data_IF_074354104928
#
_entry.id   IF_074354104928
#
_cell.length_a   1.000
_cell.length_b   1.000
_cell.length_c   1.000
_cell.angle_alpha   90.00
_cell.angle_beta   90.00
_cell.angle_gamma   90.00
#
_symmetry.space_group_name_H-M   'P 1'
#
loop_
_entity.id
_entity.type
_entity.pdbx_description
1 polymer ?
#
# COMPACT_ATOMS: atom_id res chain seq x y z
N UNK A 1 51.42 -37.53 29.77
CA UNK A 1 50.76 -37.83 28.68
C UNK A 1 49.41 -37.63 27.82
N UNK A 2 48.22 -38.31 28.58
CA UNK A 2 47.05 -38.52 28.49
C UNK A 2 46.29 -37.52 28.31
N UNK A 3 46.45 -36.73 30.05
CA UNK A 3 45.56 -35.30 29.95
C UNK A 3 45.87 -34.52 29.44
N UNK A 4 46.72 -34.24 28.08
CA UNK A 4 47.21 -33.09 27.57
C UNK A 4 46.25 -33.33 26.15
N UNK A 5 46.07 -34.79 25.70
CA UNK A 5 45.10 -35.19 24.68
C UNK A 5 43.86 -34.56 24.90
N UNK A 6 43.04 -35.10 25.90
CA UNK A 6 41.85 -34.79 26.63
C UNK A 6 41.11 -33.16 26.93
N UNK A 7 42.32 -32.83 27.80
CA UNK A 7 42.02 -31.09 27.53
C UNK A 7 42.23 -30.68 25.88
N UNK A 8 42.51 -31.08 24.87
CA UNK A 8 42.94 -30.39 23.55
C UNK A 8 41.55 -30.71 23.12
N UNK A 9 41.27 -32.37 23.02
CA UNK A 9 39.73 -32.71 22.30
C UNK A 9 38.23 -31.64 23.31
N UNK A 10 38.64 -31.45 23.93
CA UNK A 10 37.45 -31.23 25.22
C UNK A 10 37.84 -29.44 24.47
N UNK A 11 38.52 -28.81 24.45
CA UNK A 11 39.06 -27.34 23.34
C UNK A 11 37.93 -27.30 22.38
N UNK A 12 38.46 -28.29 21.62
CA UNK A 12 38.22 -28.43 20.02
C UNK A 12 36.78 -28.46 19.90
N UNK A 13 36.09 -29.65 20.55
CA UNK A 13 34.58 -29.86 20.96
C UNK A 13 33.60 -28.66 21.21
N UNK A 14 34.20 -27.87 22.01
CA UNK A 14 33.59 -26.47 22.90
C UNK A 14 33.62 -25.53 21.40
N UNK A 15 34.64 -25.10 20.80
CA UNK A 15 34.90 -24.39 19.54
C UNK A 15 34.15 -24.63 18.88
N UNK A 16 33.67 -26.02 18.66
CA UNK A 16 33.27 -26.94 17.60
C UNK A 16 31.42 -26.56 17.75
N UNK A 17 31.07 -26.92 18.73
CA UNK A 17 29.71 -26.47 19.47
C UNK A 17 29.17 -25.10 19.33
N UNK A 18 30.28 -24.24 19.70
CA UNK A 18 29.60 -22.54 19.81
C UNK A 18 29.76 -22.08 18.80
N UNK A 19 30.64 -22.57 17.49
CA UNK A 19 30.80 -22.12 16.11
C UNK A 19 29.31 -22.45 15.59
N UNK A 20 28.56 -23.33 15.64
CA UNK A 20 27.69 -23.98 15.13
C UNK A 20 26.40 -23.42 15.57
N UNK A 21 26.80 -23.31 16.89
CA UNK A 21 25.56 -22.48 17.66
C UNK A 21 25.02 -21.05 16.76
N UNK A 22 26.61 -20.09 17.53
CA UNK A 22 26.73 -18.93 16.78
C UNK A 22 25.81 -18.63 15.04
N UNK A 23 26.65 -19.71 14.49
CA UNK A 23 26.04 -19.74 13.10
C UNK A 23 24.60 -19.87 12.87
N UNK A 24 23.67 -20.92 13.54
CA UNK A 24 22.62 -21.11 13.14
C UNK A 24 21.98 -19.65 13.66
N UNK A 25 22.04 -19.47 14.86
CA UNK A 25 21.49 -18.25 15.69
C UNK A 25 21.70 -16.97 14.59
N UNK A 26 22.66 -17.32 14.13
CA UNK A 26 23.07 -15.75 12.77
C UNK A 26 22.28 -15.77 11.61
N UNK A 27 22.08 -16.96 10.89
CA UNK A 27 21.53 -17.11 10.17
C UNK A 27 19.60 -17.26 10.53
N UNK A 28 19.33 -17.38 11.25
CA UNK A 28 17.78 -17.50 11.81
C UNK A 28 17.29 -15.89 12.02
N UNK A 29 18.46 -15.35 12.52
CA UNK A 29 18.46 -13.83 13.11
C UNK A 29 18.37 -12.96 11.48
N UNK A 30 18.96 -13.17 10.35
CA UNK A 30 19.04 -12.68 9.36
C UNK A 30 17.82 -13.02 8.10
N UNK A 31 17.30 -14.35 8.45
CA UNK A 31 16.17 -14.97 7.86
C UNK A 31 14.88 -13.90 8.34
N UNK A 32 15.00 -14.01 9.62
CA UNK A 32 13.62 -12.72 10.15
C UNK A 32 13.64 -11.66 10.07
N UNK A 33 15.26 -11.28 9.76
CA UNK A 33 15.11 -9.50 9.36
C UNK A 33 15.05 -9.43 8.29
N UNK A 34 15.28 -10.15 6.99
CA UNK A 34 15.23 -10.00 5.74
C UNK A 34 13.50 -10.53 5.33
N UNK A 35 12.54 -11.21 6.17
CA UNK A 35 11.53 -11.17 6.00
C UNK A 35 10.56 -10.21 6.64
N UNK A 36 11.16 -9.34 7.46
CA UNK A 36 10.75 -7.97 8.35
C UNK A 36 10.89 -7.13 7.77
N UNK A 37 12.31 -7.04 6.55
CA UNK A 37 12.34 -5.92 6.32
C UNK A 37 11.23 -6.01 4.38
N UNK A 38 11.28 -6.79 3.89
CA UNK A 38 10.61 -7.29 2.60
C UNK A 38 9.07 -6.78 2.76
N UNK A 39 8.24 -7.45 4.16
CA UNK A 39 6.74 -6.98 4.46
C UNK A 39 6.91 -5.82 4.75
N UNK A 40 8.01 -4.63 5.48
CA UNK A 40 7.79 -3.10 5.26
C UNK A 40 8.30 -2.81 4.06
N UNK A 41 8.94 -3.36 3.02
CA UNK A 41 9.00 -2.71 1.93
C UNK A 41 7.63 -2.85 1.00
N UNK A 42 6.74 -3.73 0.96
CA UNK A 42 5.64 -4.37 0.26
C UNK A 42 4.73 -3.17 1.15
N UNK A 43 4.63 -2.92 2.53
CA UNK A 43 3.79 -2.28 2.74
C UNK A 43 3.86 -0.67 2.41
N UNK A 44 5.19 -0.20 2.52
CA UNK A 44 5.59 1.30 2.08
C UNK A 44 5.08 1.42 0.49
N UNK A 45 5.28 0.65 -0.39
CA UNK A 45 5.04 0.83 -1.28
C UNK A 45 3.02 0.55 -2.20
N UNK A 46 2.79 -0.38 -1.01
CA UNK A 46 1.38 0.08 -1.02
C UNK A 46 0.10 0.98 -0.62
N UNK A 47 0.98 1.84 0.69
CA UNK A 47 0.52 3.25 1.03
C UNK A 47 0.77 4.25 0.05
N UNK A 48 2.35 4.75 -0.46
CA UNK A 48 2.47 5.06 -1.25
C UNK A 48 2.16 4.71 -2.96
N UNK A 49 1.49 4.06 -3.22
CA UNK A 49 0.97 3.95 -4.77
C UNK A 49 -0.87 4.14 -4.51
N UNK A 50 -1.28 4.13 -3.06
CA UNK A 50 -2.96 4.53 -2.27
C UNK A 50 -2.44 5.96 -2.06
N UNK A 51 -1.71 6.68 -1.89
CA UNK A 51 -1.58 8.06 -1.87
C UNK A 51 -1.79 8.42 -2.89
N UNK A 52 -0.21 8.74 -3.95
CA UNK A 52 -0.84 8.97 -5.23
C UNK A 52 -2.03 9.04 -6.05
N UNK A 53 -2.75 7.56 -5.73
CA UNK A 53 -4.10 7.71 -6.29
C UNK A 53 -4.77 8.75 -5.75
N UNK A 54 -4.97 8.52 -4.35
CA UNK A 54 -5.58 9.50 -3.62
C UNK A 54 -5.71 11.05 -4.23
N UNK A 55 -4.45 11.32 -4.02
CA UNK A 55 -3.64 12.75 -4.54
C UNK A 55 -4.33 12.91 -5.66
N UNK A 56 -4.44 11.97 -7.00
CA UNK A 56 -4.56 12.38 -8.65
C UNK A 56 -6.43 12.39 -8.68
N UNK A 57 -6.82 11.52 -7.43
CA UNK A 57 -7.96 11.32 -7.91
C UNK A 57 -8.63 12.72 -7.33
N UNK A 58 -8.60 13.17 -5.95
CA UNK A 58 -8.61 14.35 -5.25
C UNK A 58 -8.56 15.41 -6.51
N UNK A 59 -7.17 15.89 -7.08
CA UNK A 59 -7.09 16.78 -7.88
C UNK A 59 -8.30 16.76 -9.67
N UNK A 60 -8.69 15.18 -9.59
CA UNK A 60 -9.62 15.40 -11.02
C UNK A 60 -10.32 15.60 -10.64
N UNK A 61 -11.07 15.36 -9.70
CA UNK A 61 -12.21 15.19 -8.69
C UNK A 61 -12.97 16.62 -8.71
N UNK A 62 -11.71 17.50 -8.18
CA UNK A 62 -11.83 18.66 -8.04
C UNK A 62 -12.14 19.61 -9.51
N UNK A 63 -10.91 19.01 -10.40
CA UNK A 63 -11.08 19.89 -11.48
C UNK A 63 -12.24 19.52 -12.58
N UNK A 64 -12.54 18.14 -12.44
CA UNK A 64 -14.69 17.70 -12.78
C UNK A 64 -15.23 18.29 -12.72
N UNK A 65 -15.52 19.44 -10.97
CA UNK A 65 -16.19 19.99 -10.48
C UNK A 65 -16.54 21.27 -10.82
N UNK A 66 -15.02 21.99 -11.55
CA UNK A 66 -15.34 23.59 -11.84
C UNK A 66 -14.90 23.16 -13.60
N UNK A 67 -14.36 22.55 -14.02
CA UNK A 67 -14.49 22.30 -15.48
C UNK A 67 -14.93 21.42 -16.12
N UNK A 68 -15.40 21.94 -17.37
CA UNK A 68 -16.73 20.92 -17.91
C UNK A 68 -15.41 20.36 -19.54
N UNK A 69 -14.98 19.70 -19.16
CA UNK A 69 -14.10 18.71 -20.41
C UNK A 69 -14.40 17.58 -21.15
N UNK A 70 -14.24 17.61 -22.13
CA UNK A 70 -14.23 16.35 -23.31
C UNK A 70 -13.00 15.64 -23.82
N UNK A 71 -12.00 16.14 -22.90
CA UNK A 71 -10.41 15.28 -23.52
C UNK A 71 -10.26 14.48 -21.90
N UNK A 72 -10.08 13.50 -22.36
CA UNK A 72 -9.56 12.50 -22.03
C UNK A 72 -8.13 12.25 -21.12
N UNK A 73 -7.29 13.30 -21.86
CA UNK A 73 -5.85 13.14 -21.99
C UNK A 73 -5.54 13.37 -20.25
N UNK A 74 -6.49 13.52 -19.32
CA UNK A 74 -6.47 14.32 -17.92
C UNK A 74 -6.73 12.66 -16.97
N UNK A 75 -7.71 11.61 -17.39
CA UNK A 75 -8.11 10.81 -16.92
C UNK A 75 -6.82 9.55 -17.35
N UNK A 76 -5.94 9.44 -17.87
CA UNK A 76 -4.61 8.55 -18.50
C UNK A 76 -4.15 8.04 -16.82
N UNK A 77 -3.70 9.13 -15.87
CA UNK A 77 -2.67 9.50 -14.90
C UNK A 77 -3.85 8.27 -13.83
N UNK A 78 -4.58 8.12 -13.93
CA UNK A 78 -5.89 7.89 -12.90
C UNK A 78 -5.79 6.43 -13.29
N UNK A 79 -6.23 6.00 -14.76
CA UNK A 79 -6.34 4.87 -15.64
C UNK A 79 -5.20 3.95 -15.09
N UNK A 80 -3.69 4.55 -15.63
CA UNK A 80 -2.61 3.66 -15.16
C UNK A 80 -2.20 3.57 -13.23
N UNK A 81 -2.89 4.02 -12.78
CA UNK A 81 -2.25 3.98 -11.18
C UNK A 81 -3.70 3.06 -10.76
N UNK A 82 -5.11 3.42 -11.20
CA UNK A 82 -5.86 1.82 -10.83
C UNK A 82 -5.05 0.56 -11.54
N UNK A 83 -4.90 0.55 -12.56
CA UNK A 83 -4.11 -1.07 -13.06
C UNK A 83 -3.25 -0.89 -12.33
N UNK A 84 -2.39 -0.52 -11.27
CA UNK A 84 -0.87 -0.79 -10.70
C UNK A 84 -2.07 -1.41 -9.08
N UNK A 85 -2.73 -0.89 -8.73
CA UNK A 85 -3.74 -1.31 -7.85
C UNK A 85 -4.13 -2.16 -8.07
N UNK A 86 -4.28 -2.70 -9.34
CA UNK A 86 -5.22 -4.18 -9.70
C UNK A 86 -3.94 -5.30 -9.35
N UNK A 87 -2.81 -5.30 -9.66
CA UNK A 87 -1.61 -5.90 -9.84
C UNK A 87 -1.11 -6.38 -8.46
N UNK A 88 -2.13 -5.60 -7.28
CA UNK A 88 -1.33 -5.51 -6.05
C UNK A 88 -2.09 -5.76 -5.12
N UNK A 89 -3.30 -5.44 -5.16
CA UNK A 89 -4.08 -5.28 -4.03
C UNK A 89 -5.57 -6.19 -4.55
N UNK A 90 -6.33 -6.53 -3.00
CA UNK A 90 -7.35 -7.09 -3.07
C UNK A 90 -8.37 -6.61 -4.01
N UNK A 91 -9.24 -7.47 -4.48
CA UNK A 91 -10.49 -7.19 -4.77
C UNK A 91 -11.51 -5.87 -4.47
N UNK A 92 -11.66 -5.60 -3.31
CA UNK A 92 -12.10 -4.86 -2.21
C UNK A 92 -11.28 -3.29 -2.93
N UNK A 93 -10.31 -3.41 -2.61
CA UNK A 93 -9.43 -1.92 -2.91
C UNK A 93 -9.82 -1.92 -4.54
N UNK A 94 -9.79 -2.72 -5.91
CA UNK A 94 -10.09 -2.29 -6.75
C UNK A 94 -11.33 -1.88 -7.07
N UNK A 95 -12.00 -2.71 -6.55
CA UNK A 95 -13.58 -2.16 -6.90
C UNK A 95 -13.80 -0.90 -5.96
N UNK A 96 -13.80 -0.77 -5.29
CA UNK A 96 -13.20 0.77 -4.54
C UNK A 96 -12.47 1.97 -5.52
N UNK A 97 -11.58 1.54 -5.97
CA UNK A 97 -10.89 2.43 -7.29
C UNK A 97 -11.54 2.47 -8.13
N UNK A 98 -12.35 1.40 -8.98
CA UNK A 98 -13.06 1.57 -10.05
C UNK A 98 -13.97 2.39 -9.93
N UNK A 99 -14.82 2.72 -8.47
CA UNK A 99 -15.96 3.30 -7.92
C UNK A 99 -15.51 5.06 -8.12
N UNK A 100 -14.51 4.96 -7.63
CA UNK A 100 -13.96 6.37 -7.82
C UNK A 100 -13.73 6.64 -9.02
N UNK A 101 -12.94 6.06 -10.07
CA UNK A 101 -12.90 6.65 -11.05
C UNK A 101 -14.69 6.88 -12.03
N UNK A 102 -15.41 6.28 -11.84
CA UNK A 102 -16.73 6.15 -12.50
C UNK A 102 -17.31 7.32 -11.55
N UNK A 103 -17.64 7.62 -10.34
CA UNK A 103 -17.55 9.08 -9.70
C UNK A 103 -17.30 10.73 -10.59
N UNK A 104 -15.73 10.15 -10.85
CA UNK A 104 -15.09 11.08 -11.55
C UNK A 104 -15.28 11.71 -12.96
N UNK A 105 -15.81 10.81 -13.89
CA UNK A 105 -15.95 10.50 -15.04
C UNK A 105 -17.48 11.37 -14.90
N UNK A 106 -18.43 10.78 -14.06
CA UNK A 106 -19.63 11.04 -14.04
C UNK A 106 -19.60 12.64 -13.54
N UNK A 107 -18.96 12.99 -12.90
CA UNK A 107 -18.89 14.65 -12.42
C UNK A 107 -18.35 15.19 -13.41
N UNK A 108 -17.28 15.35 -14.42
CA UNK A 108 -17.14 15.47 -15.55
C UNK A 108 -18.42 15.46 -16.52
N UNK A 109 -19.07 14.59 -16.82
CA UNK A 109 -20.47 14.88 -17.69
C UNK A 109 -21.49 15.30 -17.14
N UNK A 110 -21.61 15.80 -15.62
CA UNK A 110 -22.30 16.61 -15.02
C UNK A 110 -22.03 17.71 -15.13
N UNK A 111 -23.33 18.99 -14.87
CA UNK A 111 -23.55 20.46 -15.14
C UNK A 111 -22.48 20.71 -14.28
N UNK A 112 -21.23 21.91 -14.18
CA UNK A 112 -20.61 22.40 -13.35
C UNK A 112 -21.67 23.14 -12.01
N UNK A 113 -20.96 22.71 -11.14
CA UNK A 113 -21.23 23.20 -9.61
C UNK A 113 -21.15 24.35 -9.07
N UNK A 114 -21.81 25.06 -8.41
CA UNK A 114 -21.73 26.29 -7.56
C UNK A 114 -20.72 25.63 -6.22
N UNK A 115 -19.84 26.51 -5.72
CA UNK A 115 -19.62 25.85 -4.03
C UNK A 115 -20.73 25.71 -3.14
N UNK A 116 -22.10 26.68 -3.66
CA UNK A 116 -23.43 26.95 -2.51
C UNK A 116 -24.21 25.36 -2.87
N UNK A 117 -24.07 25.13 -3.68
CA UNK A 117 -24.88 23.59 -4.38
C UNK A 117 -23.68 22.84 -4.01
N UNK A 118 -22.47 22.81 -3.79
CA UNK A 118 -21.33 21.64 -3.16
C UNK A 118 -21.75 21.86 -1.89
N UNK A 119 -21.87 22.55 -0.75
CA UNK A 119 -22.20 22.88 0.36
C UNK A 119 -23.73 22.17 0.79
N UNK A 120 -24.19 21.97 0.06
CA UNK A 120 -25.84 21.76 0.43
C UNK A 120 -26.03 19.96 -0.26
N UNK A 121 -24.82 19.90 -0.93
CA UNK A 121 -24.80 18.35 -1.56
C UNK A 121 -24.06 17.85 -0.41
N UNK A 122 -23.12 18.46 0.25
CA UNK A 122 -21.53 17.76 1.13
C UNK A 122 -22.50 17.51 2.66
N UNK A 123 -23.33 18.39 2.61
CA UNK A 123 -24.18 18.35 4.21
C UNK A 123 -25.47 17.26 3.99
N UNK A 124 -25.97 17.39 2.95
CA UNK A 124 -27.30 16.23 2.58
C UNK A 124 -26.96 14.45 2.65
N UNK A 125 -25.75 14.49 1.35
CA UNK A 125 -25.28 12.93 1.26
C UNK A 125 -24.02 12.76 2.08
N UNK A 126 -23.37 13.50 2.92
CA UNK A 126 -22.00 12.64 3.38
C UNK A 126 -21.10 11.40 2.30
N UNK A 127 -21.09 11.92 1.29
CA UNK A 127 -20.93 11.58 -0.03
C UNK A 127 -19.26 12.12 0.08
N UNK A 128 -18.21 11.61 0.56
CA UNK A 128 -16.98 11.85 -0.25
C UNK A 128 -16.49 10.99 -0.62
N UNK A 129 -16.08 10.95 -1.94
CA UNK A 129 -16.10 9.92 -2.88
C UNK A 129 -14.93 8.75 -2.90
N UNK A 130 -13.81 9.22 -2.09
CA UNK A 130 -12.72 8.92 -1.88
C UNK A 130 -12.59 8.07 0.03
N UNK A 131 -13.93 8.42 0.57
CA UNK A 131 -13.91 7.68 1.71
C UNK A 131 -13.81 6.18 1.75
N UNK A 132 -14.49 5.66 1.16
CA UNK A 132 -14.74 4.07 0.69
C UNK A 132 -13.23 3.66 0.17
N UNK A 133 -13.01 4.21 -0.73
CA UNK A 133 -11.80 3.78 -0.93
C UNK A 133 -10.53 3.84 0.19
N UNK A 134 -10.55 4.85 0.66
CA UNK A 134 -9.61 5.23 2.25
C UNK A 134 -9.84 3.51 3.11
N UNK A 135 -11.29 3.34 3.54
CA UNK A 135 -11.54 2.12 4.45
C UNK A 135 -11.23 0.82 4.04
N UNK A 136 -11.22 0.98 2.92
CA UNK A 136 -10.74 -0.18 2.00
C UNK A 136 -9.18 -0.26 1.78
N UNK A 137 -8.00 0.60 1.55
CA UNK A 137 -6.98 0.55 1.76
C UNK A 137 -6.69 0.05 2.69
N UNK A 138 -7.16 0.62 3.88
CA UNK A 138 -6.98 0.67 5.44
C UNK A 138 -6.97 -0.80 6.07
N UNK A 139 -8.34 -1.22 5.56
CA UNK A 139 -8.53 -2.68 5.68
C UNK A 139 -7.81 -3.42 5.39
N UNK A 140 -6.97 -3.84 3.95
CA UNK A 140 -6.05 -4.43 3.57
C UNK A 140 -4.92 -4.05 4.32
N UNK A 141 -4.16 -2.77 4.77
CA UNK A 141 -3.31 -2.49 5.57
C UNK A 141 -3.30 -3.51 7.10
N UNK A 142 -3.99 -3.75 7.11
CA UNK A 142 -4.36 -3.99 8.06
C UNK A 142 -4.36 -5.74 8.61
N UNK A 143 -4.68 -6.03 7.08
CA UNK A 143 -4.93 -7.28 6.91
C UNK A 143 -3.40 -8.44 6.49
N UNK A 144 -2.49 -7.73 6.19
CA UNK A 144 -1.22 -7.93 5.61
C UNK A 144 -0.50 -8.02 7.03
N UNK A 145 -0.37 -7.68 7.71
CA UNK A 145 0.11 -7.44 9.06
C UNK A 145 -0.66 -7.06 10.24
#
# INVERSE_FOLDING_TARGET
MEAAYISTFAALAGTAIGGLTSFATSWMTQHAQARAQRLAAEREARVTLFGRFLEEAAKLYSDALQNRRDDITGLISIYALTNRIRLTSSPQVVEAADTVCRIIIDAYLAPNITLEEMRANWIDRHVDPLRDFSEACRKELLQIF
#
